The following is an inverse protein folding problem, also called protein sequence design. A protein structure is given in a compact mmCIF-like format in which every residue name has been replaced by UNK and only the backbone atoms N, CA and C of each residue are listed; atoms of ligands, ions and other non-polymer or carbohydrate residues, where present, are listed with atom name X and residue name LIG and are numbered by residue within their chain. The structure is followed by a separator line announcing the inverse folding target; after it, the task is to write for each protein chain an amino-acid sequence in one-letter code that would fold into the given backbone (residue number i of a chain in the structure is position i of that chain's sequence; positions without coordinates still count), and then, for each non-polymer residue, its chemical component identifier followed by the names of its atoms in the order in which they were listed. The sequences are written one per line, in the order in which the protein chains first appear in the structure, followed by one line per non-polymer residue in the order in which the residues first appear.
data_IF_587913452982
#
_entry.id   IF_587913452982
#
_cell.length_a   1.000
_cell.length_b   1.000
_cell.length_c   1.000
_cell.angle_alpha   90.00
_cell.angle_beta   90.00
_cell.angle_gamma   90.00
#
_symmetry.space_group_name_H-M   'P 1'
#
loop_
_entity.id
_entity.type
_entity.pdbx_description
1 polymer ?
#
# COMPACT_ATOMS: atom_id res chain seq x y z
N UNK A 1 -16.95 98.39 -14.85
CA UNK A 1 -15.60 96.99 -13.95
C UNK A 1 -16.58 95.96 -14.09
N UNK A 2 -16.54 94.64 -15.50
CA UNK A 2 -17.34 94.35 -15.94
C UNK A 2 -16.80 92.91 -16.13
N UNK A 3 -16.21 93.24 -17.57
CA UNK A 3 -15.59 91.82 -18.32
C UNK A 3 -14.41 91.65 -17.79
N UNK A 4 -13.35 92.60 -16.93
CA UNK A 4 -11.69 92.03 -16.84
C UNK A 4 -11.89 91.41 -15.75
N UNK A 5 -12.76 91.43 -14.80
CA UNK A 5 -13.28 90.51 -13.25
C UNK A 5 -14.02 88.74 -13.86
N UNK A 6 -15.09 89.27 -15.27
CA UNK A 6 -15.60 87.46 -15.33
C UNK A 6 -14.34 87.34 -15.86
N UNK A 7 -13.82 87.79 -16.70
CA UNK A 7 -12.40 87.10 -17.46
C UNK A 7 -11.75 86.15 -16.15
N UNK A 8 -11.30 86.68 -15.60
CA UNK A 8 -10.20 86.35 -14.35
C UNK A 8 -11.07 85.28 -13.21
N UNK A 9 -12.18 85.47 -13.30
CA UNK A 9 -13.28 84.18 -12.54
C UNK A 9 -12.94 83.00 -13.34
N UNK A 10 -13.48 82.93 -14.87
CA UNK A 10 -13.34 81.95 -15.28
C UNK A 10 -12.21 81.01 -15.69
N UNK A 11 -11.15 82.09 -15.48
CA UNK A 11 -9.61 81.40 -16.14
C UNK A 11 -9.13 80.61 -14.39
N UNK A 12 -9.58 81.49 -13.47
CA UNK A 12 -9.37 80.49 -12.00
C UNK A 12 -9.99 79.46 -12.17
N UNK A 13 -11.43 79.58 -12.52
CA UNK A 13 -12.40 78.21 -12.15
C UNK A 13 -11.88 77.46 -13.34
N UNK A 14 -11.35 77.93 -14.55
CA UNK A 14 -10.75 76.57 -15.26
C UNK A 14 -9.39 75.87 -14.85
N UNK A 15 -8.59 76.88 -14.35
CA UNK A 15 -7.45 76.44 -13.52
C UNK A 15 -7.79 75.45 -12.50
N UNK A 16 -8.80 75.80 -12.17
CA UNK A 16 -9.18 74.59 -10.74
C UNK A 16 -9.71 73.70 -10.81
N UNK A 17 -10.37 73.54 -12.27
CA UNK A 17 -10.99 72.36 -12.47
C UNK A 17 -9.87 71.03 -13.31
N UNK A 18 -8.94 71.91 -13.64
CA UNK A 18 -7.84 71.05 -14.67
C UNK A 18 -7.00 70.67 -13.44
N UNK A 19 -6.79 71.42 -12.46
CA UNK A 19 -6.07 70.77 -11.19
C UNK A 19 -6.80 69.57 -10.90
N UNK A 20 -7.95 69.61 -10.45
CA UNK A 20 -8.46 68.73 -9.73
C UNK A 20 -8.87 67.83 -10.65
N UNK A 21 -8.49 67.62 -12.02
CA UNK A 21 -8.88 66.51 -13.13
C UNK A 21 -7.39 65.83 -12.96
N UNK A 22 -6.26 66.38 -13.02
CA UNK A 22 -4.95 65.93 -12.35
C UNK A 22 -4.88 65.01 -11.60
N UNK A 23 -5.23 65.45 -10.08
CA UNK A 23 -5.43 64.87 -8.73
C UNK A 23 -6.20 63.60 -9.03
N UNK A 24 -7.15 63.90 -8.84
CA UNK A 24 -7.98 62.85 -9.43
C UNK A 24 -7.55 61.51 -10.35
N UNK A 25 -6.66 61.72 -11.53
CA UNK A 25 -6.15 60.88 -12.14
C UNK A 25 -5.03 59.92 -11.83
N UNK A 26 -4.26 60.80 -10.78
CA UNK A 26 -3.20 60.46 -10.13
C UNK A 26 -3.85 59.47 -9.22
N UNK A 27 -4.86 60.53 -8.42
CA UNK A 27 -5.54 58.88 -7.43
C UNK A 27 -6.02 57.39 -7.82
N UNK A 28 -6.82 57.84 -9.06
CA UNK A 28 -7.13 56.23 -9.99
C UNK A 28 -5.90 55.49 -10.74
N UNK A 29 -4.88 56.38 -11.24
CA UNK A 29 -3.63 55.35 -11.62
C UNK A 29 -3.29 54.76 -10.49
N UNK A 30 -3.10 55.32 -9.02
CA UNK A 30 -1.90 55.04 -7.86
C UNK A 30 -3.08 53.14 -7.86
N UNK A 31 -4.58 53.90 -7.64
CA UNK A 31 -5.23 52.15 -7.36
C UNK A 31 -5.01 50.89 -8.37
N UNK A 32 -4.73 51.17 -9.83
CA UNK A 32 -4.67 50.28 -10.32
C UNK A 32 -3.17 49.04 -10.30
N UNK A 33 -2.20 50.27 -10.03
CA UNK A 33 -0.74 50.02 -9.72
C UNK A 33 -0.66 48.64 -8.32
N UNK A 34 -1.65 49.25 -7.68
CA UNK A 34 -1.71 48.59 -6.12
C UNK A 34 -2.10 46.85 -6.63
N UNK A 35 -3.00 46.98 -7.59
CA UNK A 35 -3.67 45.37 -7.90
C UNK A 35 -3.10 44.37 -8.68
N UNK A 36 -1.81 45.23 -9.82
CA UNK A 36 -0.97 44.63 -10.22
C UNK A 36 0.10 43.99 -9.42
N UNK A 37 0.74 44.51 -8.46
CA UNK A 37 1.11 44.03 -7.80
C UNK A 37 0.84 42.82 -6.44
N UNK A 38 -0.23 42.55 -6.48
CA UNK A 38 -1.03 41.71 -5.38
C UNK A 38 -1.27 40.29 -6.18
N UNK A 39 -1.39 40.47 -7.71
CA UNK A 39 -1.72 39.44 -8.72
C UNK A 39 0.01 38.77 -8.57
N UNK A 40 1.14 39.27 -9.11
CA UNK A 40 2.40 38.83 -8.98
C UNK A 40 2.67 38.12 -7.38
N UNK A 41 2.36 38.79 -6.52
CA UNK A 41 2.55 38.05 -5.09
C UNK A 41 1.82 36.75 -4.61
N UNK A 42 0.71 36.63 -5.23
CA UNK A 42 -0.22 35.17 -5.14
C UNK A 42 0.62 34.48 -6.14
N UNK A 43 0.92 34.78 -7.15
CA UNK A 43 1.28 34.20 -8.54
C UNK A 43 2.80 33.46 -7.89
N UNK A 44 3.02 34.04 -7.15
CA UNK A 44 4.74 34.14 -6.45
C UNK A 44 4.52 32.61 -5.22
N UNK A 45 3.25 32.98 -4.67
CA UNK A 45 3.02 31.98 -3.53
C UNK A 45 2.64 30.99 -3.52
N UNK A 46 1.72 30.76 -4.98
CA UNK A 46 1.14 29.33 -5.42
C UNK A 46 2.02 28.83 -5.93
N UNK A 47 3.65 29.29 -6.92
CA UNK A 47 4.03 28.58 -6.97
C UNK A 47 5.07 27.60 -6.34
N UNK A 48 5.52 28.29 -5.00
CA UNK A 48 5.87 27.91 -3.94
C UNK A 48 5.26 26.79 -3.26
N UNK A 49 3.87 26.41 -2.46
CA UNK A 49 2.90 25.90 -2.55
C UNK A 49 2.60 24.81 -3.60
N UNK A 50 2.72 24.88 -4.74
CA UNK A 50 2.48 23.92 -5.75
C UNK A 50 3.81 22.99 -5.83
N UNK A 51 5.18 23.19 -5.77
CA UNK A 51 6.20 23.06 -5.26
C UNK A 51 6.39 21.89 -4.11
N UNK A 52 5.31 22.18 -2.80
CA UNK A 52 5.79 21.52 -1.71
C UNK A 52 4.41 20.03 -1.75
N UNK A 53 3.50 20.28 -2.45
CA UNK A 53 2.43 19.56 -3.26
C UNK A 53 3.28 18.49 -4.00
N UNK A 54 3.29 19.10 -4.80
CA UNK A 54 4.58 17.37 -6.01
C UNK A 54 5.15 17.17 -5.00
N UNK A 55 6.07 17.52 -4.45
CA UNK A 55 7.15 16.23 -3.07
C UNK A 55 6.25 15.75 -2.73
N UNK A 56 5.08 16.08 -2.19
CA UNK A 56 4.14 15.22 -1.38
C UNK A 56 3.47 14.01 -2.34
N UNK A 57 3.10 14.40 -3.38
CA UNK A 57 2.47 13.34 -4.32
C UNK A 57 3.37 12.39 -4.76
N UNK A 58 4.30 12.95 -5.27
CA UNK A 58 6.27 12.12 -5.98
C UNK A 58 6.30 10.83 -4.61
N UNK A 59 6.32 11.60 -3.32
CA UNK A 59 6.73 10.70 -2.17
C UNK A 59 5.43 9.62 -1.91
N UNK A 60 3.97 9.61 -2.11
CA UNK A 60 3.07 9.25 -2.06
C UNK A 60 3.39 8.19 -3.43
N UNK A 61 3.52 8.56 -4.63
CA UNK A 61 3.79 7.61 -5.45
C UNK A 61 4.75 6.25 -5.58
N UNK A 62 5.98 6.92 -4.96
CA UNK A 62 6.78 6.23 -4.75
C UNK A 62 6.71 4.94 -3.47
N UNK A 63 6.04 5.47 -2.20
CA UNK A 63 5.70 4.65 -1.56
C UNK A 63 4.49 3.67 -2.04
N UNK A 64 3.76 3.99 -3.09
CA UNK A 64 2.57 3.22 -3.78
C UNK A 64 3.70 2.46 -4.64
N UNK A 65 4.56 3.00 -5.55
CA UNK A 65 5.33 1.75 -5.77
C UNK A 65 6.22 0.56 -5.08
N UNK A 66 7.03 1.36 -3.94
CA UNK A 66 7.35 0.45 -2.86
C UNK A 66 6.68 -0.77 -2.64
N UNK A 67 5.68 -0.29 -2.16
CA UNK A 67 4.68 -1.48 -1.59
C UNK A 67 3.90 -2.09 -2.74
N UNK A 68 4.01 -2.14 -3.99
CA UNK A 68 3.69 -2.88 -5.25
C UNK A 68 5.17 -4.34 -5.43
N UNK A 69 5.86 -3.25 -5.16
CA UNK A 69 7.57 -3.97 -5.28
C UNK A 69 7.25 -5.15 -3.95
N UNK A 70 7.49 -4.54 -3.21
CA UNK A 70 7.19 -5.49 -1.89
C UNK A 70 6.19 -6.75 -2.00
N UNK A 71 5.31 -6.46 -2.12
CA UNK A 71 3.67 -7.45 -2.32
C UNK A 71 4.76 -8.34 -3.46
N UNK A 72 4.95 -8.25 -4.93
CA UNK A 72 5.36 -8.94 -5.75
C UNK A 72 6.53 -9.55 -5.08
N UNK A 73 7.77 -9.30 -4.53
CA UNK A 73 8.34 -10.03 -4.01
C UNK A 73 8.15 -11.18 -2.78
N UNK A 74 6.63 -11.05 -2.14
CA UNK A 74 5.94 -11.61 -0.95
C UNK A 74 5.49 -13.06 -1.60
N UNK A 75 4.77 -12.56 -2.75
CA UNK A 75 4.20 -13.45 -3.44
C UNK A 75 5.07 -14.39 -4.09
N UNK A 76 6.31 -14.00 -4.79
CA UNK A 76 7.24 -14.79 -5.40
C UNK A 76 7.85 -16.25 -4.31
N UNK A 77 8.24 -15.24 -2.75
CA UNK A 77 8.52 -16.17 -1.81
C UNK A 77 7.74 -17.23 -1.54
N UNK A 78 6.37 -16.64 -1.87
CA UNK A 78 5.25 -17.17 -1.08
C UNK A 78 4.95 -18.66 -2.31
N UNK A 79 5.39 -18.24 -3.12
CA UNK A 79 5.09 -19.61 -4.35
C UNK A 79 6.57 -20.53 -4.26
N UNK A 80 7.55 -19.63 -3.70
CA UNK A 80 8.93 -21.04 -3.82
C UNK A 80 8.67 -21.77 -2.49
N UNK A 81 8.05 -21.29 -1.53
CA UNK A 81 7.49 -21.73 -0.16
C UNK A 81 6.76 -23.10 -0.79
N UNK A 82 5.78 -22.57 -1.32
CA UNK A 82 4.49 -23.26 -1.52
C UNK A 82 5.47 -25.14 -2.82
N UNK A 83 6.23 -24.70 -3.23
CA UNK A 83 7.29 -25.55 -4.61
C UNK A 83 7.84 -26.15 -3.45
N UNK A 84 8.43 -25.70 -2.24
CA UNK A 84 9.49 -26.89 -1.54
C UNK A 84 8.34 -27.73 -0.39
N UNK A 85 6.87 -27.35 -0.19
CA UNK A 85 6.59 -27.99 0.60
C UNK A 85 5.81 -29.24 -0.47
N UNK A 86 5.27 -28.66 -1.72
CA UNK A 86 5.18 -30.07 -2.40
C UNK A 86 6.13 -30.99 -2.86
N UNK A 87 7.48 -30.13 -3.07
CA UNK A 87 8.39 -31.66 -2.75
C UNK A 87 9.09 -32.38 -2.35
N UNK A 88 8.72 -31.65 -0.53
CA UNK A 88 8.36 -32.37 0.40
C UNK A 88 7.20 -33.24 1.23
N UNK A 89 6.27 -33.29 0.31
CA UNK A 89 5.08 -33.95 0.08
C UNK A 89 5.49 -34.85 -0.77
N UNK A 90 6.31 -34.47 -1.58
CA UNK A 90 6.41 -36.08 -2.95
C UNK A 90 7.21 -36.81 -2.04
N UNK A 91 8.28 -36.07 -1.55
CA UNK A 91 9.27 -37.09 -0.81
C UNK A 91 8.79 -38.05 0.47
N UNK A 92 8.26 -37.30 0.79
CA UNK A 92 6.90 -38.04 1.72
C UNK A 92 6.34 -38.79 1.62
N UNK A 93 5.68 -38.99 0.34
CA UNK A 93 4.93 -40.21 -0.04
C UNK A 93 5.69 -41.27 -1.34
N UNK A 94 6.60 -40.96 -1.22
CA UNK A 94 7.35 -41.79 -1.75
C UNK A 94 8.42 -42.82 -0.15
N UNK A 95 8.80 -41.90 0.51
CA UNK A 95 9.44 -42.81 1.62
C UNK A 95 8.10 -43.85 2.31
N UNK A 96 6.81 -43.10 2.12
CA UNK A 96 5.71 -44.18 2.71
C UNK A 96 5.25 -44.98 2.07
N UNK A 97 5.34 -45.17 0.59
CA UNK A 97 5.41 -46.07 -0.62
C UNK A 97 6.27 -47.17 -0.47
N UNK A 98 7.78 -46.51 -0.39
CA UNK A 98 8.87 -47.50 -0.12
C UNK A 98 8.32 -48.42 1.23
N UNK A 99 8.13 -47.68 2.48
CA UNK A 99 7.77 -48.78 3.76
C UNK A 99 6.59 -49.77 3.50
N UNK A 100 5.44 -49.24 2.64
CA UNK A 100 4.40 -50.23 2.45
C UNK A 100 4.84 -51.71 1.51
N UNK A 101 5.93 -51.24 0.64
CA UNK A 101 6.60 -52.06 -0.40
C UNK A 101 7.29 -53.07 0.47
N UNK A 102 8.07 -52.34 1.20
CA UNK A 102 8.86 -53.06 2.38
C UNK A 102 8.21 -53.89 3.06
N UNK A 103 7.14 -53.66 3.96
CA UNK A 103 5.83 -54.30 4.80
C UNK A 103 5.79 -55.15 4.04
N UNK A 104 4.98 -55.74 2.84
CA UNK A 104 4.35 -56.69 2.02
C UNK A 104 5.59 -57.53 1.41
N UNK A 105 6.56 -57.47 1.35
CA UNK A 105 7.85 -57.76 1.27
C UNK A 105 8.14 -58.76 2.85
N UNK A 106 8.29 -58.20 3.77
CA UNK A 106 8.46 -58.93 4.86
C UNK A 106 6.98 -59.96 5.06
N UNK A 107 5.75 -59.32 5.05
CA UNK A 107 4.47 -60.07 4.63
C UNK A 107 4.46 -61.39 3.93
N UNK A 108 5.08 -61.15 3.12
CA UNK A 108 5.53 -62.33 1.66
C UNK A 108 6.35 -63.05 2.07
N UNK A 109 7.97 -63.02 2.94
CA UNK A 109 8.90 -63.69 3.56
C UNK A 109 8.22 -64.47 4.40
N UNK A 110 7.16 -64.17 5.48
CA UNK A 110 6.30 -64.27 6.94
C UNK A 110 5.81 -65.84 6.48
N UNK A 111 4.89 -65.61 5.53
CA UNK A 111 3.87 -66.20 4.74
C UNK A 111 4.57 -67.82 4.11
N UNK A 112 6.23 -67.49 3.70
CA UNK A 112 6.61 -68.50 2.85
C UNK A 112 7.68 -69.34 3.77
N UNK A 113 8.34 -68.64 5.24
CA UNK A 113 9.03 -69.68 6.15
C UNK A 113 7.95 -70.59 6.41
N UNK A 114 8.08 -71.69 6.62
CA UNK A 114 7.55 -72.78 7.90
C UNK A 114 7.96 -72.72 9.24
N UNK A 115 8.95 -72.34 9.29
CA UNK A 115 9.34 -71.60 10.84
C UNK A 115 8.05 -70.34 11.82
N UNK A 116 7.46 -69.85 10.94
CA UNK A 116 6.67 -68.21 11.33
C UNK A 116 5.65 -69.02 11.81
N UNK A 117 5.72 -69.07 13.27
CA UNK A 117 4.41 -69.11 14.00
C UNK A 117 2.76 -69.12 13.58
N UNK A 118 2.21 -69.82 13.96
CA UNK A 118 0.92 -69.69 13.08
C UNK A 118 0.23 -68.77 14.10
N UNK A 119 -0.78 -67.77 14.10
CA UNK A 119 -1.43 -66.81 14.52
C UNK A 119 -1.92 -67.35 15.87
N UNK A 120 -2.34 -68.46 15.34
CA UNK A 120 -3.31 -69.43 16.29
C UNK A 120 -3.34 -69.83 17.96
N UNK A 121 -2.27 -69.32 18.55
CA UNK A 121 -1.42 -69.53 19.38
C UNK A 121 -1.30 -68.51 21.19
N UNK A 122 -2.20 -67.47 20.30
CA UNK A 122 -2.22 -66.20 21.51
C UNK A 122 -3.10 -65.99 22.02
N UNK A 123 -3.98 -66.15 21.57
CA UNK A 123 -5.64 -65.38 21.69
C UNK A 123 -6.06 -66.55 22.90
N UNK A 124 -5.89 -67.70 22.85
CA UNK A 124 -6.30 -68.46 24.02
C UNK A 124 -5.57 -68.34 25.83
N UNK A 125 -4.32 -67.98 25.22
CA UNK A 125 -3.92 -67.62 27.07
C UNK A 125 -4.42 -66.30 27.54
N UNK A 126 -5.02 -65.40 26.82
CA UNK A 126 -5.65 -63.87 27.13
C UNK A 126 -6.92 -64.44 27.80
N UNK A 127 -7.85 -64.82 26.99
CA UNK A 127 -9.23 -64.98 27.20
C UNK A 127 -9.44 -66.38 28.75
N UNK A 128 -8.43 -66.74 29.33
CA UNK A 128 -8.66 -67.60 30.79
C UNK A 128 -8.38 -66.69 32.08
N UNK A 129 -7.90 -65.17 31.68
CA UNK A 129 -6.83 -65.08 33.10
C UNK A 129 -7.89 -63.38 32.95
N UNK A 130 -9.02 -63.10 31.79
CA UNK A 130 -10.28 -62.02 32.59
C UNK A 130 -11.38 -62.68 33.38
N UNK A 131 -11.47 -64.24 33.21
CA UNK A 131 -12.65 -64.88 33.63
C UNK A 131 -13.07 -65.28 34.89
N UNK A 132 -11.86 -65.16 36.12
CA UNK A 132 -11.32 -65.43 37.04
C UNK A 132 -11.57 -64.71 38.15
N UNK A 133 -11.77 -62.93 37.82
CA UNK A 133 -11.60 -61.95 38.70
C UNK A 133 -12.75 -61.37 39.66
N UNK A 134 -13.94 -62.01 38.96
CA UNK A 134 -15.37 -61.58 39.03
C UNK A 134 -16.37 -62.07 40.52
N UNK A 135 -15.80 -62.60 41.08
CA UNK A 135 -16.82 -63.07 42.36
C UNK A 135 -16.43 -63.02 43.32
N UNK A 136 -16.87 -61.54 44.13
CA UNK A 136 -17.00 -61.19 45.70
C UNK A 136 -16.82 -60.02 46.03
#
# INVERSE_FOLDING_TARGET
MTTNTIVLIVVVALAALALAAVVAWAALSKRDQQRHDQAETIRGEARDESRHVTQREARAEETAAKARAAQAEADVKAAQAKGLQQQAAGHRHEATASRQELNEQFHRADTLDPATPAPNGRNAAQDKQQSTGGTR
#
